data_IF_026766108117
#
_entry.id   IF_026766108117
#
_cell.length_a   1.000
_cell.length_b   1.000
_cell.length_c   1.000
_cell.angle_alpha   90.00
_cell.angle_beta   90.00
_cell.angle_gamma   90.00
#
_symmetry.space_group_name_H-M   'P 1'
#
loop_
_entity.id
_entity.type
_entity.pdbx_description
1 polymer ?
#
# COMPACT_ATOMS: atom_id res chain seq x y z
N UNK A 1 6.97 23.92 -13.60
CA UNK A 1 5.48 23.01 -13.20
C UNK A 1 4.64 24.52 -13.23
N UNK A 2 3.96 25.29 -14.13
CA UNK A 2 3.15 26.05 -13.51
C UNK A 2 1.70 25.34 -13.28
N UNK A 3 1.46 24.85 -11.79
CA UNK A 3 0.00 24.97 -12.01
C UNK A 3 -0.89 25.96 -11.99
N UNK A 4 -2.28 25.92 -12.37
CA UNK A 4 -2.85 27.22 -12.60
C UNK A 4 -3.49 27.59 -11.21
N UNK A 5 -3.12 28.85 -11.20
CA UNK A 5 -3.87 29.23 -9.91
C UNK A 5 -5.32 29.24 -9.63
N UNK A 6 -5.76 27.93 -9.11
CA UNK A 6 -7.16 27.70 -8.87
C UNK A 6 -8.06 26.68 -10.16
N UNK A 7 -9.31 26.36 -9.30
CA UNK A 7 -9.83 25.46 -10.55
C UNK A 7 -10.43 26.45 -11.68
N UNK A 8 -10.25 25.77 -12.97
CA UNK A 8 -10.36 26.77 -14.01
C UNK A 8 -12.35 26.96 -13.93
N UNK A 9 -12.71 28.22 -14.45
CA UNK A 9 -14.08 28.64 -13.97
C UNK A 9 -14.60 29.14 -15.20
N UNK A 10 -14.55 29.21 -16.11
CA UNK A 10 -14.67 29.06 -17.75
C UNK A 10 -13.94 28.27 -19.05
N UNK A 11 -15.08 28.13 -19.99
CA UNK A 11 -14.31 26.85 -20.54
C UNK A 11 -13.38 27.05 -21.46
N UNK A 12 -12.67 28.81 -21.88
CA UNK A 12 -11.52 28.98 -22.35
C UNK A 12 -9.88 28.56 -21.18
N UNK A 13 -10.25 28.65 -19.67
CA UNK A 13 -9.48 28.53 -18.72
C UNK A 13 -9.35 26.94 -18.84
N UNK A 14 -10.23 26.06 -18.88
CA UNK A 14 -10.23 24.59 -19.29
C UNK A 14 -9.61 24.13 -20.39
N UNK A 15 -9.58 24.69 -21.37
CA UNK A 15 -9.13 24.39 -22.92
C UNK A 15 -7.34 24.72 -22.30
N UNK A 16 -7.06 26.23 -21.83
CA UNK A 16 -5.86 26.59 -21.91
C UNK A 16 -5.03 25.82 -20.53
N UNK A 17 -5.95 24.96 -19.56
CA UNK A 17 -5.29 24.38 -18.58
C UNK A 17 -5.27 22.80 -18.70
N UNK A 18 -5.84 22.78 -20.52
CA UNK A 18 -5.79 20.94 -20.48
C UNK A 18 -4.59 21.06 -21.58
N UNK A 19 -4.37 22.04 -22.24
CA UNK A 19 -3.12 22.49 -23.47
C UNK A 19 -1.99 22.28 -22.29
N UNK A 20 -1.58 22.60 -21.06
CA UNK A 20 -0.78 23.16 -20.37
C UNK A 20 -0.22 21.69 -19.54
N UNK A 21 -1.45 20.83 -19.37
CA UNK A 21 -1.51 19.25 -18.91
C UNK A 21 -1.11 18.59 -20.04
N UNK A 22 -1.23 18.29 -21.17
CA UNK A 22 -0.78 17.71 -22.45
C UNK A 22 0.61 18.05 -22.59
N UNK A 23 0.82 19.22 -22.78
CA UNK A 23 2.42 19.68 -23.02
C UNK A 23 3.32 19.03 -21.77
N UNK A 24 3.15 19.53 -20.50
CA UNK A 24 3.43 18.73 -19.31
C UNK A 24 4.07 17.44 -19.03
N UNK A 25 2.57 16.43 -19.88
CA UNK A 25 2.98 15.07 -19.76
C UNK A 25 3.44 14.87 -20.72
N UNK A 26 3.92 15.48 -22.05
CA UNK A 26 4.57 15.10 -23.03
C UNK A 26 6.30 15.37 -22.78
N UNK A 27 6.41 16.11 -21.59
CA UNK A 27 7.51 16.90 -21.10
C UNK A 27 8.29 15.58 -20.24
N UNK A 28 7.43 15.03 -19.59
CA UNK A 28 7.63 14.28 -18.16
C UNK A 28 7.54 12.81 -19.21
N UNK A 29 7.49 12.49 -20.85
CA UNK A 29 7.34 11.44 -21.32
C UNK A 29 8.99 11.37 -21.65
N UNK A 30 9.25 12.74 -22.30
CA UNK A 30 10.30 12.53 -22.97
C UNK A 30 11.34 12.69 -21.95
N UNK A 31 11.59 13.12 -20.86
CA UNK A 31 12.08 13.05 -19.29
C UNK A 31 12.35 11.80 -18.79
N UNK A 32 11.66 11.28 -18.80
CA UNK A 32 11.48 9.75 -18.87
C UNK A 32 11.88 8.76 -19.79
N UNK A 33 12.34 8.97 -21.13
CA UNK A 33 12.81 8.55 -22.11
C UNK A 33 13.86 8.76 -21.98
N UNK A 34 14.60 10.13 -21.92
CA UNK A 34 16.11 10.86 -22.04
C UNK A 34 16.97 9.69 -20.62
N UNK A 35 15.74 9.45 -19.62
CA UNK A 35 16.39 9.00 -17.98
C UNK A 35 16.46 7.56 -18.56
N UNK A 36 15.60 6.65 -19.18
CA UNK A 36 15.84 5.74 -19.50
C UNK A 36 17.14 5.16 -20.37
N UNK A 37 17.57 6.18 -21.46
CA UNK A 37 18.68 5.68 -22.40
C UNK A 37 19.69 6.16 -21.05
N UNK A 38 20.09 6.87 -20.56
CA UNK A 38 20.88 7.42 -19.68
C UNK A 38 21.03 6.41 -18.77
N UNK A 39 20.34 5.51 -17.94
CA UNK A 39 20.57 4.76 -17.19
C UNK A 39 19.66 3.16 -17.38
N UNK A 40 19.92 2.55 -18.73
CA UNK A 40 19.58 1.24 -19.13
C UNK A 40 18.46 1.02 -18.93
N UNK A 41 17.46 1.72 -18.45
CA UNK A 41 15.97 1.13 -18.25
C UNK A 41 15.82 0.40 -16.75
N UNK A 42 16.68 0.93 -16.12
CA UNK A 42 16.97 0.07 -14.31
C UNK A 42 16.44 1.38 -13.88
N UNK A 43 14.69 1.32 -13.21
CA UNK A 43 13.87 2.11 -12.35
C UNK A 43 14.43 2.31 -11.28
N UNK A 44 15.16 2.94 -10.50
CA UNK A 44 15.17 2.62 -8.96
C UNK A 44 14.00 2.08 -8.42
N UNK A 45 14.77 0.33 -8.06
CA UNK A 45 14.70 -0.52 -7.55
C UNK A 45 13.82 0.17 -6.23
N UNK A 46 12.07 0.44 -6.03
CA UNK A 46 12.16 0.94 -4.52
C UNK A 46 12.52 -0.72 -3.46
N UNK A 47 13.17 -0.20 -3.14
CA UNK A 47 14.16 -0.97 -2.11
C UNK A 47 12.76 -1.73 -1.02
N UNK A 48 12.01 -2.24 -1.28
CA UNK A 48 11.33 -3.02 -0.19
C UNK A 48 12.19 -3.49 0.53
N UNK A 49 12.81 -2.50 1.89
CA UNK A 49 13.50 -2.72 2.81
C UNK A 49 12.76 -4.28 3.36
N UNK A 50 13.61 -4.92 2.85
CA UNK A 50 13.66 -6.84 3.46
C UNK A 50 14.17 -5.97 4.70
N UNK A 51 13.41 -6.38 6.18
CA UNK A 51 13.55 -6.63 7.44
C UNK A 51 14.85 -6.75 7.91
N UNK A 52 15.64 -6.00 8.14
CA UNK A 52 17.17 -6.81 8.48
C UNK A 52 17.15 -8.34 8.46
N UNK A 53 17.92 -9.36 7.69
CA UNK A 53 18.51 -10.48 7.90
C UNK A 53 18.65 -10.56 9.36
N UNK A 54 17.62 -11.36 10.16
CA UNK A 54 18.22 -11.53 11.23
C UNK A 54 19.11 -13.22 11.01
N UNK A 55 20.60 -12.94 11.14
CA UNK A 55 21.85 -13.73 10.57
C UNK A 55 21.69 -15.09 11.14
N UNK A 56 20.56 -15.75 10.64
CA UNK A 56 20.56 -17.19 10.24
C UNK A 56 21.92 -17.75 9.65
N UNK A 57 22.67 -17.96 10.56
CA UNK A 57 24.26 -18.40 9.99
C UNK A 57 24.09 -19.01 8.98
N UNK A 58 24.32 -18.57 8.00
CA UNK A 58 24.50 -19.56 6.46
C UNK A 58 24.77 -20.68 6.33
N UNK A 59 23.65 -21.81 6.81
CA UNK A 59 24.24 -23.31 6.87
C UNK A 59 24.25 -23.56 5.73
N UNK A 60 25.56 -23.90 4.81
CA UNK A 60 26.29 -24.27 3.78
C UNK A 60 25.33 -25.67 3.44
N UNK A 61 24.87 -25.46 2.06
CA UNK A 61 23.92 -26.65 1.58
C UNK A 61 24.09 -27.80 1.61
N UNK A 62 25.45 -28.18 1.36
CA UNK A 62 25.28 -29.84 2.32
C UNK A 62 24.67 -29.72 4.13
N UNK A 63 25.39 -29.11 4.39
CA UNK A 63 24.35 -28.87 6.05
C UNK A 63 23.19 -28.50 6.37
N UNK A 64 22.48 -27.70 5.12
CA UNK A 64 21.34 -27.69 5.24
C UNK A 64 20.22 -28.84 5.11
N UNK A 65 20.40 -29.46 4.05
CA UNK A 65 19.82 -30.91 4.42
C UNK A 65 20.20 -32.22 5.27
N UNK A 66 21.44 -31.92 6.16
CA UNK A 66 21.15 -32.64 6.95
C UNK A 66 20.21 -32.04 8.15
N UNK A 67 20.85 -30.00 8.63
CA UNK A 67 19.72 -30.07 9.22
C UNK A 67 18.27 -30.17 9.55
N UNK A 68 17.93 -30.31 7.99
CA UNK A 68 16.19 -30.84 7.34
C UNK A 68 16.05 -32.27 7.90
N UNK A 69 17.15 -33.19 7.90
CA UNK A 69 16.91 -34.38 7.94
C UNK A 69 17.23 -34.87 9.65
N UNK A 70 17.90 -33.75 10.15
CA UNK A 70 17.76 -34.07 11.35
C UNK A 70 16.66 -33.33 12.58
N UNK A 71 15.93 -32.57 12.09
CA UNK A 71 14.65 -31.73 12.10
C UNK A 71 15.24 -30.67 13.61
N UNK A 72 16.46 -29.90 13.22
CA UNK A 72 16.76 -29.23 13.85
C UNK A 72 15.98 -27.80 13.98
N UNK A 73 15.91 -27.12 15.19
CA UNK A 73 14.80 -26.10 15.27
C UNK A 73 15.93 -24.69 14.96
N UNK A 74 15.50 -23.86 13.94
CA UNK A 74 16.11 -22.92 13.28
C UNK A 74 16.31 -21.97 13.94
N UNK A 75 16.03 -21.67 15.39
CA UNK A 75 16.35 -20.95 16.88
C UNK A 75 17.62 -21.13 17.19
N UNK A 76 17.06 -22.17 17.40
CA UNK A 76 18.31 -22.86 18.99
C UNK A 76 19.21 -24.27 18.89
N UNK A 77 19.38 -24.97 17.83
CA UNK A 77 19.83 -25.55 16.67
C UNK A 77 19.77 -27.14 17.56
N UNK A 78 18.68 -27.58 18.31
CA UNK A 78 18.37 -28.33 18.96
C UNK A 78 16.66 -29.39 18.26
N UNK A 79 17.05 -30.54 18.13
CA UNK A 79 16.21 -31.45 17.44
C UNK A 79 14.79 -31.28 18.74
N UNK A 80 13.87 -31.95 18.47
CA UNK A 80 12.65 -32.63 18.90
C UNK A 80 12.02 -31.38 18.99
N UNK A 81 11.78 -30.35 18.37
CA UNK A 81 10.83 -28.88 18.55
C UNK A 81 10.99 -28.49 17.40
N UNK A 82 9.87 -27.55 16.90
CA UNK A 82 9.71 -26.49 15.72
C UNK A 82 9.77 -25.19 16.61
N UNK A 83 10.63 -24.22 15.87
CA UNK A 83 10.83 -22.99 16.33
C UNK A 83 9.71 -21.88 16.57
N UNK A 84 8.53 -22.41 16.76
CA UNK A 84 7.09 -22.01 17.16
C UNK A 84 7.08 -21.97 19.20
N UNK A 85 7.61 -24.04 19.05
CA UNK A 85 8.15 -24.55 20.51
C UNK A 85 9.26 -24.71 21.42
N UNK A 86 9.88 -23.50 20.37
CA UNK A 86 11.36 -23.67 20.90
C UNK A 86 11.33 -22.82 22.45
N UNK A 87 11.72 -23.11 23.51
CA UNK A 87 11.89 -22.95 24.90
C UNK A 87 12.78 -21.89 25.45
N UNK A 88 13.79 -21.85 23.78
CA UNK A 88 14.15 -20.51 24.08
C UNK A 88 13.40 -18.99 23.16
N UNK A 89 12.64 -18.91 23.15
CA UNK A 89 11.27 -18.19 22.87
C UNK A 89 11.67 -16.50 23.64
N UNK A 90 11.81 -15.45 22.90
CA UNK A 90 11.79 -14.61 23.79
C UNK A 90 10.45 -14.47 24.20
N UNK A 91 10.10 -14.13 25.96
CA UNK A 91 8.49 -14.30 25.68
C UNK A 91 8.43 -12.60 25.28
N UNK A 92 7.30 -12.88 24.65
CA UNK A 92 7.20 -11.93 23.82
C UNK A 92 6.10 -10.97 24.91
N UNK A 93 6.49 -9.83 25.66
CA UNK A 93 6.02 -8.85 25.98
C UNK A 93 4.55 -8.63 24.82
N UNK A 94 3.52 -8.07 25.84
CA UNK A 94 2.19 -8.66 25.16
C UNK A 94 1.92 -7.16 23.89
N UNK A 95 3.21 -6.39 23.45
CA UNK A 95 3.16 -5.75 22.62
C UNK A 95 3.25 -5.97 21.23
N UNK A 96 1.91 -7.25 20.94
CA UNK A 96 1.72 -7.04 19.51
C UNK A 96 0.12 -6.17 19.75
N UNK A 97 0.65 -4.98 19.61
CA UNK A 97 -0.53 -4.07 19.11
C UNK A 97 -1.49 -4.72 18.23
N UNK A 98 -2.49 -5.31 18.45
CA UNK A 98 -3.69 -6.26 17.61
C UNK A 98 -3.59 -4.65 16.78
N UNK A 99 -3.16 -5.20 14.93
CA UNK A 99 -3.58 -4.48 14.40
C UNK A 99 -4.86 -4.44 13.67
N UNK A 100 -5.54 -3.20 14.04
CA UNK A 100 -7.15 -3.20 13.51
C UNK A 100 -7.36 -4.25 13.06
N UNK A 101 -8.06 -4.82 13.04
CA UNK A 101 -8.71 -5.56 11.74
C UNK A 101 -9.27 -5.06 10.51
N UNK A 102 -8.66 -5.44 9.65
CA UNK A 102 -9.30 -4.83 8.24
C UNK A 102 -10.48 -5.00 8.37
N UNK A 103 -11.86 -4.75 8.36
CA UNK A 103 -13.45 -4.76 7.92
C UNK A 103 -13.58 -5.25 7.34
N UNK A 104 -14.14 -6.59 7.64
CA UNK A 104 -14.85 -7.18 5.75
C UNK A 104 -15.38 -6.85 5.23
N UNK A 105 -15.62 -7.32 4.14
CA UNK A 105 -16.62 -6.45 3.07
C UNK A 105 -18.18 -6.31 3.35
N UNK A 106 -18.82 -7.05 4.15
CA UNK A 106 -20.05 -6.72 5.19
C UNK A 106 -20.04 -5.62 6.14
N UNK A 107 -19.30 -5.54 7.14
CA UNK A 107 -19.19 -4.60 8.08
C UNK A 107 -18.82 -3.40 7.16
N UNK A 108 -17.71 -3.26 6.52
CA UNK A 108 -17.87 -2.03 5.37
C UNK A 108 -18.95 -1.59 5.32
N UNK A 109 -19.72 -2.34 4.54
CA UNK A 109 -21.62 -2.06 3.57
C UNK A 109 -22.36 -1.76 5.31
N UNK A 110 -22.42 -2.51 6.12
CA UNK A 110 -23.00 -2.50 7.50
C UNK A 110 -22.49 -0.81 7.45
N UNK A 111 -21.25 -0.45 7.95
CA UNK A 111 -20.64 0.68 8.34
C UNK A 111 -21.44 2.07 7.57
N UNK A 112 -21.49 1.79 6.18
CA UNK A 112 -21.95 2.84 4.89
C UNK A 112 -23.07 3.10 5.80
N UNK A 113 -24.10 2.15 5.26
CA UNK A 113 -25.53 2.19 5.59
C UNK A 113 -25.79 2.74 7.22
N UNK A 114 -25.16 2.63 8.00
CA UNK A 114 -25.18 2.86 9.30
C UNK A 114 -24.87 4.76 8.77
N UNK A 115 -24.14 4.96 8.36
CA UNK A 115 -23.64 6.34 8.67
C UNK A 115 -25.04 7.20 7.90
N UNK A 116 -25.39 6.48 6.30
CA UNK A 116 -26.52 7.12 5.56
C UNK A 116 -27.57 7.01 6.39
N UNK A 117 -28.22 6.34 7.37
CA UNK A 117 -29.35 6.12 8.16
C UNK A 117 -29.04 7.20 9.38
N UNK A 118 -28.19 7.62 9.75
CA UNK A 118 -27.77 8.36 10.64
C UNK A 118 -28.03 10.17 10.12
N UNK A 119 -27.55 10.23 8.74
CA UNK A 119 -27.67 11.55 8.16
C UNK A 119 -29.21 11.97 8.45
N UNK A 120 -29.76 13.04 8.79
CA UNK A 120 -30.68 14.16 8.90
C UNK A 120 -31.89 13.74 7.62
N UNK A 121 -33.14 13.97 7.56
CA UNK A 121 -33.96 13.40 6.28
C UNK A 121 -33.15 14.85 5.08
N UNK A 122 -33.88 16.08 6.42
CA UNK A 122 -33.63 16.84 5.30
C UNK A 122 -32.47 17.01 4.59
N UNK A 123 -30.63 16.91 5.20
CA UNK A 123 -30.06 16.37 4.54
C UNK A 123 -29.87 15.56 2.95
N UNK A 124 -30.64 14.41 3.14
CA UNK A 124 -31.12 13.50 2.27
C UNK A 124 -32.11 14.63 1.14
N UNK A 125 -33.04 14.79 1.55
CA UNK A 125 -33.86 15.56 0.64
C UNK A 125 -33.24 16.77 -0.50
N UNK A 126 -32.47 17.14 0.26
CA UNK A 126 -31.56 18.57 -0.29
C UNK A 126 -30.58 18.24 -1.14
N UNK A 127 -30.15 16.34 -0.94
CA UNK A 127 -29.26 15.71 -2.12
C UNK A 127 -29.54 15.62 -2.76
N UNK A 128 -31.32 15.18 -2.87
CA UNK A 128 -32.21 14.71 -4.17
C UNK A 128 -32.66 15.67 -4.69
N UNK A 129 -32.99 16.68 -4.04
CA UNK A 129 -33.33 17.81 -5.17
C UNK A 129 -32.28 18.54 -5.97
N UNK A 130 -30.55 18.61 -5.02
CA UNK A 130 -29.70 19.11 -6.44
C UNK A 130 -29.02 18.23 -7.38
N UNK A 131 -29.22 16.66 -6.66
CA UNK A 131 -29.80 15.97 -8.20
C UNK A 131 -30.46 15.81 -9.36
N UNK A 132 -31.59 16.09 -8.61
CA UNK A 132 -32.92 16.24 -9.97
C UNK A 132 -32.79 18.08 -10.30
N UNK A 133 -32.03 18.86 -10.17
CA UNK A 133 -31.54 20.07 -10.57
C UNK A 133 -30.45 19.70 -11.60
N UNK A 134 -29.56 18.59 -11.42
CA UNK A 134 -28.60 18.46 -11.73
C UNK A 134 -28.58 17.68 -13.15
N UNK A 135 -29.68 17.15 -13.14
CA UNK A 135 -30.34 16.31 -14.11
C UNK A 135 -29.86 14.98 -14.17
N UNK A 136 -29.53 14.10 -12.95
CA UNK A 136 -29.28 12.84 -12.75
C UNK A 136 -30.51 12.04 -12.76
#
# INVERSE_FOLDING_TARGET
MTRPEGAPTTIKDWMNAAILFDESYKQALEYGKTWDDEHGGKKPQRSFKKKEDIAIKQIAEIDRKEYMSKGLCFRCGRARHRIRDCPDMPKKDEQRQEEPKKLTKEERFAKIRALINEQPKEDKDFLLDLMEQEGF
#
